data_IF_891025108922
#
_entry.id   IF_891025108922
#
_cell.length_a   1.000
_cell.length_b   1.000
_cell.length_c   1.000
_cell.angle_alpha   90.00
_cell.angle_beta   90.00
_cell.angle_gamma   90.00
#
_symmetry.space_group_name_H-M   'P 1'
#
loop_
_entity.id
_entity.type
_entity.pdbx_description
1 polymer ?
#
# COMPACT_ATOMS: atom_id res chain seq x y z
N UNK A 1 -59.90 24.08 44.03
CA UNK A 1 -59.90 24.59 42.84
C UNK A 1 -60.00 25.82 43.57
N UNK A 2 -58.48 26.49 43.72
CA UNK A 2 -57.35 26.11 42.78
C UNK A 2 -56.45 26.98 43.97
N UNK A 3 -55.05 26.10 44.37
CA UNK A 3 -53.90 26.34 44.26
C UNK A 3 -53.31 27.83 43.78
N UNK A 4 -53.20 28.84 44.58
CA UNK A 4 -52.09 29.24 45.04
C UNK A 4 -50.71 29.57 44.67
N UNK A 5 -50.62 30.98 44.32
CA UNK A 5 -49.26 31.43 44.56
C UNK A 5 -48.45 31.62 43.69
N UNK A 6 -47.90 32.49 42.64
CA UNK A 6 -46.93 33.42 42.14
C UNK A 6 -45.97 33.66 43.22
N UNK A 7 -44.84 33.07 42.94
CA UNK A 7 -43.60 33.59 44.11
C UNK A 7 -42.34 33.49 42.62
N UNK A 8 -42.48 33.60 41.81
CA UNK A 8 -41.43 33.71 40.99
C UNK A 8 -40.34 35.05 41.15
N UNK A 9 -39.14 34.84 41.23
CA UNK A 9 -38.47 35.69 42.16
C UNK A 9 -38.04 36.11 43.17
N UNK A 10 -37.80 35.51 44.26
CA UNK A 10 -36.50 36.40 44.96
C UNK A 10 -35.63 35.19 45.62
N UNK A 11 -34.64 35.39 46.30
CA UNK A 11 -33.66 34.64 47.09
C UNK A 11 -33.07 33.39 46.62
N UNK A 12 -31.68 33.51 46.05
CA UNK A 12 -30.44 32.71 46.32
C UNK A 12 -30.26 30.95 46.45
N UNK A 13 -29.83 30.91 45.55
CA UNK A 13 -28.38 30.50 45.23
C UNK A 13 -28.11 29.08 46.14
N UNK A 14 -27.68 27.65 45.40
CA UNK A 14 -27.38 26.87 46.29
C UNK A 14 -28.34 25.93 45.73
N UNK A 15 -28.26 24.52 44.75
CA UNK A 15 -27.23 23.79 44.73
C UNK A 15 -27.22 23.18 43.33
N UNK A 16 -26.63 23.65 42.36
CA UNK A 16 -26.56 22.56 40.81
C UNK A 16 -24.90 23.01 41.10
N UNK A 17 -24.43 22.42 40.02
CA UNK A 17 -22.78 21.96 39.61
C UNK A 17 -22.14 22.13 40.43
N UNK A 18 -21.13 21.36 41.32
CA UNK A 18 -19.67 20.54 41.34
C UNK A 18 -19.35 19.60 41.61
N UNK A 19 -19.96 18.02 41.16
CA UNK A 19 -18.99 16.99 41.61
C UNK A 19 -18.39 16.85 40.56
N UNK A 20 -16.75 17.33 40.50
CA UNK A 20 -15.89 17.01 39.87
C UNK A 20 -15.64 15.92 39.17
N UNK A 21 -15.90 15.23 37.96
CA UNK A 21 -15.18 14.99 37.02
C UNK A 21 -14.66 15.50 36.54
N UNK A 22 -12.85 14.72 37.30
CA UNK A 22 -12.02 15.50 37.03
C UNK A 22 -11.78 14.13 35.69
N UNK A 23 -11.19 14.58 34.02
CA UNK A 23 -10.99 13.13 33.52
C UNK A 23 -9.34 13.10 34.38
N UNK A 24 -9.49 11.92 35.10
CA UNK A 24 -8.19 12.02 34.97
C UNK A 24 -7.11 11.17 33.67
N UNK A 25 -7.09 12.36 32.97
CA UNK A 25 -6.22 12.37 32.13
C UNK A 25 -5.12 12.15 32.80
N UNK A 26 -4.54 10.87 33.32
CA UNK A 26 -3.40 10.31 32.92
C UNK A 26 -3.11 9.70 31.50
N UNK A 27 -2.73 10.67 30.54
CA UNK A 27 -2.03 10.63 29.42
C UNK A 27 -0.83 10.58 30.32
N UNK A 28 -0.07 9.44 30.33
CA UNK A 28 1.69 9.55 30.42
C UNK A 28 1.59 9.82 29.19
N UNK A 29 2.09 11.12 28.96
CA UNK A 29 3.08 11.68 28.58
C UNK A 29 4.47 11.07 28.78
N UNK A 30 4.14 9.57 28.74
CA UNK A 30 5.82 9.06 28.82
C UNK A 30 5.95 9.47 27.03
N UNK A 31 6.82 9.76 26.61
CA UNK A 31 7.19 10.39 25.32
C UNK A 31 7.81 8.80 25.03
N UNK A 32 6.93 7.89 24.32
CA UNK A 32 6.74 6.57 23.89
C UNK A 32 7.36 6.68 22.04
N UNK A 33 8.81 6.62 22.79
CA UNK A 33 9.54 5.73 21.71
C UNK A 33 8.99 4.94 21.23
N UNK A 34 7.89 4.69 20.21
CA UNK A 34 7.29 3.32 19.80
C UNK A 34 8.55 2.96 19.72
N UNK A 35 9.32 1.40 19.99
CA UNK A 35 10.99 1.26 20.05
C UNK A 35 10.50 0.57 18.23
N UNK A 36 10.18 1.03 17.08
CA UNK A 36 10.32 0.70 16.03
C UNK A 36 11.37 -0.86 15.32
N UNK A 37 10.36 -1.97 15.57
CA UNK A 37 10.79 -2.69 15.27
C UNK A 37 11.34 -2.74 13.82
N UNK A 38 12.99 -3.40 13.66
CA UNK A 38 13.87 -3.13 12.78
C UNK A 38 13.55 -3.76 11.29
N UNK A 39 12.84 -3.51 10.58
CA UNK A 39 12.44 -4.01 9.25
C UNK A 39 12.79 -5.69 9.21
N UNK A 40 14.40 -5.97 9.13
CA UNK A 40 14.87 -7.13 9.41
C UNK A 40 14.39 -8.10 10.20
N UNK A 41 13.74 -8.06 11.58
CA UNK A 41 12.77 -8.70 12.45
C UNK A 41 11.38 -8.87 11.71
N UNK A 42 10.87 -8.44 11.45
CA UNK A 42 9.41 -8.58 10.38
C UNK A 42 9.73 -9.67 9.12
N UNK A 43 10.40 -9.65 8.67
CA UNK A 43 11.00 -11.05 8.17
C UNK A 43 11.35 -12.27 8.93
N UNK A 44 11.49 -12.27 9.87
CA UNK A 44 11.69 -13.26 11.03
C UNK A 44 11.10 -14.64 10.62
N UNK A 45 9.91 -14.27 10.44
CA UNK A 45 8.51 -15.65 10.19
C UNK A 45 8.61 -16.00 8.49
N UNK A 46 9.38 -15.53 7.93
CA UNK A 46 9.91 -15.56 6.00
C UNK A 46 10.78 -17.07 5.55
N UNK A 47 9.91 -18.17 5.41
CA UNK A 47 10.94 -19.33 5.16
C UNK A 47 11.90 -19.05 4.18
N UNK A 48 12.84 -19.90 3.88
CA UNK A 48 13.63 -20.13 2.78
C UNK A 48 13.17 -19.85 1.14
N UNK A 49 11.94 -20.64 1.06
CA UNK A 49 11.03 -20.33 -0.02
C UNK A 49 10.40 -19.27 -0.01
N UNK A 50 9.83 -18.51 0.65
CA UNK A 50 9.24 -16.92 1.01
C UNK A 50 10.08 -15.87 0.52
N UNK A 51 11.66 -16.38 0.93
CA UNK A 51 12.57 -15.66 0.61
C UNK A 51 13.32 -15.32 -0.95
N UNK A 52 13.18 -16.30 -1.54
CA UNK A 52 12.93 -16.91 -3.07
C UNK A 52 12.33 -16.05 -3.68
N UNK A 53 10.86 -16.61 -3.13
CA UNK A 53 9.81 -16.05 -4.08
C UNK A 53 9.84 -14.08 -3.73
N UNK A 54 10.25 -13.52 -2.70
CA UNK A 54 10.28 -12.43 -2.81
C UNK A 54 11.54 -11.51 -3.63
N UNK A 55 12.84 -12.62 -3.53
CA UNK A 55 14.00 -12.27 -4.40
C UNK A 55 13.48 -12.09 -6.13
N UNK A 56 12.48 -13.04 -6.52
CA UNK A 56 12.17 -12.96 -8.03
C UNK A 56 11.03 -11.78 -8.32
N UNK A 57 10.32 -11.45 -7.30
CA UNK A 57 9.37 -10.28 -7.04
C UNK A 57 9.96 -9.18 -7.20
N UNK A 58 11.37 -9.06 -6.69
CA UNK A 58 12.27 -7.79 -6.46
C UNK A 58 12.35 -7.01 -8.34
N UNK A 59 12.97 -8.62 -8.60
CA UNK A 59 13.71 -8.58 -10.05
C UNK A 59 12.22 -8.15 -11.20
N UNK A 60 11.30 -8.79 -11.02
CA UNK A 60 10.40 -8.54 -11.97
C UNK A 60 10.05 -7.49 -11.51
N UNK A 61 9.52 -6.61 -10.41
CA UNK A 61 9.32 -4.79 -9.86
C UNK A 61 10.30 -4.27 -10.87
N UNK A 62 12.08 -4.19 -10.44
CA UNK A 62 12.76 -3.63 -11.24
C UNK A 62 13.01 -3.71 -12.76
N UNK A 63 12.46 -4.76 -13.40
CA UNK A 63 11.84 -4.92 -14.87
C UNK A 63 10.79 -3.85 -15.31
N UNK A 64 10.06 -4.03 -14.52
CA UNK A 64 8.45 -3.25 -14.28
C UNK A 64 8.68 -2.09 -14.27
N UNK A 65 9.78 -1.66 -13.35
CA UNK A 65 9.98 0.08 -13.54
C UNK A 65 11.25 0.60 -14.72
N UNK A 66 11.47 -0.29 -14.97
CA UNK A 66 12.50 0.16 -16.20
C UNK A 66 11.45 0.09 -17.69
N UNK A 67 10.91 -0.55 -17.48
CA UNK A 67 9.53 -0.30 -18.58
C UNK A 67 9.13 1.17 -19.42
N UNK A 68 9.07 1.85 -18.75
CA UNK A 68 8.65 3.11 -18.55
C UNK A 68 9.63 4.44 -19.82
N UNK A 69 11.18 4.30 -19.39
CA UNK A 69 12.39 4.80 -19.92
C UNK A 69 12.18 3.80 -21.42
N UNK A 70 12.40 2.47 -21.29
CA UNK A 70 12.00 1.55 -22.62
C UNK A 70 11.04 2.02 -23.97
N UNK A 71 9.61 2.16 -23.12
CA UNK A 71 8.80 2.73 -23.39
C UNK A 71 8.68 4.47 -24.31
N UNK A 72 9.18 5.06 -23.68
CA UNK A 72 9.87 6.51 -24.23
C UNK A 72 10.64 6.08 -25.54
N UNK A 73 11.68 5.53 -25.37
CA UNK A 73 12.57 5.08 -26.50
C UNK A 73 12.38 4.30 -27.68
N UNK A 74 11.24 3.43 -27.90
CA UNK A 74 10.43 2.71 -28.87
C UNK A 74 9.76 3.75 -29.35
N UNK A 75 9.06 4.52 -28.64
CA UNK A 75 7.92 5.73 -29.35
C UNK A 75 9.14 6.83 -29.54
N UNK A 76 9.96 6.84 -29.58
CA UNK A 76 11.01 8.11 -30.40
C UNK A 76 11.23 7.22 -31.16
N UNK A 77 11.89 6.08 -31.67
CA UNK A 77 11.85 5.44 -32.88
C UNK A 77 11.12 4.97 -33.80
N UNK A 78 9.93 5.62 -33.70
CA UNK A 78 8.82 5.35 -34.46
C UNK A 78 8.50 7.16 -35.06
N UNK A 79 8.48 8.05 -33.95
CA UNK A 79 8.45 9.05 -34.32
C UNK A 79 9.39 9.67 -35.14
N UNK A 80 10.40 9.24 -35.40
CA UNK A 80 12.04 9.83 -35.96
C UNK A 80 11.36 9.31 -37.71
N UNK A 81 10.79 7.85 -37.67
CA UNK A 81 10.57 6.94 -38.91
C UNK A 81 9.26 8.25 -39.69
N UNK A 82 8.06 8.82 -38.86
CA UNK A 82 7.34 9.38 -39.20
C UNK A 82 8.00 10.58 -39.50
N UNK A 83 9.10 11.30 -39.03
CA UNK A 83 9.35 12.45 -39.54
C UNK A 83 10.39 12.29 -40.48
N UNK A 84 11.11 11.47 -41.07
CA UNK A 84 11.79 11.03 -41.66
C UNK A 84 11.13 10.99 -43.52
N UNK A 85 10.01 10.45 -43.16
CA UNK A 85 9.25 9.84 -44.57
C UNK A 85 8.84 11.30 -44.52
N UNK A 86 8.10 12.01 -44.01
CA UNK A 86 7.61 13.71 -44.03
C UNK A 86 8.53 14.50 -44.67
N UNK A 87 10.11 14.53 -44.43
CA UNK A 87 10.89 15.30 -44.99
C UNK A 87 11.06 14.93 -46.15
N UNK A 88 11.30 13.33 -46.77
CA UNK A 88 11.49 13.01 -47.87
C UNK A 88 10.00 13.32 -48.56
N UNK A 89 8.87 13.51 -48.14
CA UNK A 89 7.51 13.32 -49.10
C UNK A 89 7.53 14.82 -49.06
N UNK A 90 7.82 15.63 -48.66
CA UNK A 90 8.35 16.89 -49.19
C UNK A 90 9.30 18.05 -49.47
N UNK A 91 10.18 16.88 -50.09
CA UNK A 91 11.64 17.06 -50.99
C UNK A 91 11.51 16.80 -51.96
N UNK A 92 11.46 17.26 -53.06
CA UNK A 92 11.72 17.20 -54.71
C UNK A 92 12.75 16.14 -55.21
N UNK A 93 13.89 16.33 -54.48
CA UNK A 93 14.68 15.16 -54.72
C UNK A 93 15.18 14.01 -53.86
N UNK A 94 13.84 13.67 -53.34
CA UNK A 94 13.45 12.76 -52.40
C UNK A 94 13.42 11.45 -54.10
N UNK A 95 14.47 10.59 -54.44
CA UNK A 95 14.12 9.46 -55.08
C UNK A 95 13.73 8.48 -55.09
N UNK A 96 13.42 8.09 -54.06
CA UNK A 96 13.17 6.53 -52.85
C UNK A 96 12.37 6.78 -51.53
N UNK A 97 11.09 6.93 -51.69
CA UNK A 97 10.81 7.42 -49.75
C UNK A 97 10.83 6.17 -49.08
N UNK A 98 11.36 6.37 -48.03
CA UNK A 98 11.64 5.21 -46.93
C UNK A 98 9.91 4.54 -46.85
N UNK A 99 9.96 3.17 -47.00
CA UNK A 99 8.89 2.64 -46.82
C UNK A 99 8.59 2.37 -44.91
N UNK A 100 7.58 3.67 -44.61
CA UNK A 100 6.97 3.43 -43.41
C UNK A 100 6.31 2.24 -43.08
N UNK A 101 5.83 1.77 -43.77
CA UNK A 101 4.67 0.67 -43.88
C UNK A 101 5.62 -0.50 -43.10
N UNK A 102 6.80 -1.10 -43.80
CA UNK A 102 7.44 -1.88 -43.11
C UNK A 102 8.17 -1.57 -42.11
N UNK A 103 8.05 -0.62 -41.68
CA UNK A 103 9.40 -0.10 -40.58
C UNK A 103 8.18 0.02 -39.06
N UNK A 104 6.74 0.15 -39.47
CA UNK A 104 5.92 0.62 -38.32
C UNK A 104 5.87 -0.62 -38.41
N UNK A 105 4.85 -1.90 -39.22
CA UNK A 105 5.06 -3.27 -38.67
C UNK A 105 6.13 -4.02 -37.76
N UNK A 106 7.00 -3.48 -38.28
CA UNK A 106 8.44 -4.24 -37.51
C UNK A 106 8.14 -3.68 -35.75
N UNK A 107 8.20 -2.22 -35.90
CA UNK A 107 8.27 -1.71 -34.28
C UNK A 107 6.73 -2.00 -34.15
N UNK A 108 5.33 -2.04 -34.25
CA UNK A 108 4.63 -2.90 -33.81
C UNK A 108 4.77 -4.30 -33.60
N UNK A 109 5.14 -4.47 -33.73
CA UNK A 109 5.61 -6.64 -33.84
C UNK A 109 6.52 -6.37 -32.21
N UNK A 110 7.76 -5.45 -32.42
CA UNK A 110 8.22 -5.74 -30.87
C UNK A 110 7.62 -4.78 -30.11
N UNK A 111 6.49 -4.41 -30.02
CA UNK A 111 5.87 -3.73 -29.01
C UNK A 111 4.78 -4.66 -28.64
N UNK A 112 4.38 -5.69 -29.22
CA UNK A 112 3.51 -6.73 -29.04
C UNK A 112 4.37 -7.48 -28.26
N UNK A 113 5.32 -8.08 -28.65
CA UNK A 113 6.31 -8.91 -27.86
C UNK A 113 6.41 -8.24 -26.43
N UNK A 114 6.83 -6.90 -26.48
CA UNK A 114 7.48 -6.26 -25.10
C UNK A 114 6.22 -6.48 -24.27
N UNK A 115 5.16 -6.04 -24.53
CA UNK A 115 3.53 -6.15 -23.98
C UNK A 115 3.04 -7.26 -23.28
N UNK A 116 3.33 -7.92 -23.98
CA UNK A 116 3.03 -9.80 -23.46
C UNK A 116 3.91 -10.12 -22.33
N UNK A 117 5.38 -9.79 -22.42
CA UNK A 117 6.66 -9.74 -21.16
C UNK A 117 6.34 -9.41 -20.42
N UNK A 118 5.98 -7.34 -20.55
CA UNK A 118 5.51 -7.49 -19.38
C UNK A 118 4.64 -7.43 -18.47
N UNK A 119 3.19 -8.06 -18.99
CA UNK A 119 2.28 -8.83 -18.81
C UNK A 119 2.69 -9.99 -17.54
N UNK A 120 3.45 -10.54 -18.29
CA UNK A 120 3.79 -12.10 -17.70
C UNK A 120 4.68 -11.65 -16.63
N UNK A 121 5.41 -10.57 -16.46
CA UNK A 121 6.58 -10.18 -15.61
C UNK A 121 6.09 -9.52 -13.94
N UNK A 122 4.75 -8.74 -14.44
CA UNK A 122 4.01 -7.95 -13.68
C UNK A 122 3.12 -8.67 -13.08
N UNK A 123 2.25 -10.19 -13.82
CA UNK A 123 1.57 -10.88 -12.73
C UNK A 123 2.53 -11.52 -12.16
N UNK A 124 3.64 -11.73 -12.79
CA UNK A 124 4.76 -12.90 -11.81
C UNK A 124 4.71 -12.47 -10.80
N UNK A 125 5.20 -10.77 -10.45
CA UNK A 125 5.73 -10.10 -9.61
C UNK A 125 4.77 -9.73 -8.48
N UNK A 126 3.85 -9.26 -8.92
CA UNK A 126 2.41 -8.91 -7.86
C UNK A 126 1.77 -10.40 -7.35
N UNK A 127 1.73 -11.34 -8.31
CA UNK A 127 1.06 -12.52 -7.68
C UNK A 127 2.07 -13.43 -6.41
N UNK A 128 3.71 -13.46 -6.73
CA UNK A 128 4.40 -13.76 -5.56
C UNK A 128 4.75 -13.41 -4.85
N UNK A 129 4.68 -11.59 -4.73
CA UNK A 129 4.81 -11.00 -3.29
C UNK A 129 3.33 -10.87 -2.46
N UNK A 130 2.58 -11.16 -2.98
CA UNK A 130 1.30 -11.46 -2.26
C UNK A 130 1.04 -12.55 -1.95
N UNK A 131 1.63 -13.49 -2.42
CA UNK A 131 1.32 -14.77 -1.91
C UNK A 131 2.26 -15.40 -0.73
N UNK A 132 3.71 -14.40 -0.68
CA UNK A 132 4.18 -14.46 0.20
C UNK A 132 3.84 -13.59 1.27
N UNK A 133 3.66 -12.36 1.03
CA UNK A 133 2.72 -11.32 2.15
C UNK A 133 1.56 -12.45 2.97
N UNK A 134 0.75 -13.64 2.25
CA UNK A 134 -0.09 -13.64 2.71
C UNK A 134 0.19 -15.14 3.46
N UNK A 135 1.07 -16.14 3.09
CA UNK A 135 2.25 -16.88 3.78
C UNK A 135 2.84 -16.79 5.50
N UNK A 136 3.09 -14.87 5.05
CA UNK A 136 3.51 -14.56 6.08
C UNK A 136 3.11 -13.75 7.37
N UNK A 137 1.81 -13.07 6.92
CA UNK A 137 0.43 -12.91 7.43
C UNK A 137 -0.03 -14.11 8.11
N UNK A 138 -0.81 -14.69 7.74
CA UNK A 138 -0.56 -16.26 8.11
C UNK A 138 0.25 -16.82 9.39
N UNK A 139 1.00 -17.16 9.05
CA UNK A 139 2.25 -17.28 10.22
C UNK A 139 2.12 -16.24 11.51
N UNK A 140 2.29 -14.77 11.46
CA UNK A 140 2.13 -14.15 12.26
C UNK A 140 0.75 -13.88 13.16
N UNK A 141 -0.31 -14.30 12.47
CA UNK A 141 -1.75 -14.56 13.08
C UNK A 141 -1.96 -15.28 13.97
N UNK A 142 -1.09 -16.81 13.70
CA UNK A 142 -1.13 -18.05 14.24
C UNK A 142 0.09 -17.99 15.75
N UNK A 143 1.37 -17.14 15.35
CA UNK A 143 2.10 -17.35 16.41
C UNK A 143 1.24 -16.30 17.84
N UNK A 144 0.64 -15.08 16.99
CA UNK A 144 -0.05 -14.19 18.28
C UNK A 144 -0.94 -15.36 18.63
N UNK A 145 -1.92 -15.61 18.24
CA UNK A 145 -3.23 -16.48 18.70
C UNK A 145 -2.46 -17.60 19.75
N UNK A 146 -1.36 -18.04 19.26
CA UNK A 146 -0.58 -18.87 20.06
C UNK A 146 -0.19 -18.54 21.81
N UNK A 147 0.26 -17.08 21.23
CA UNK A 147 0.63 -16.37 22.50
C UNK A 147 -0.06 -16.05 23.63
N UNK A 148 -1.01 -15.23 22.55
CA UNK A 148 -2.43 -15.01 23.89
C UNK A 148 -3.24 -15.52 24.04
N UNK A 149 -3.16 -16.92 23.80
CA UNK A 149 -3.79 -18.29 25.00
C UNK A 149 -2.87 -18.70 26.30
N UNK A 150 -1.54 -18.52 25.82
CA UNK A 150 -0.60 -18.54 27.02
C UNK A 150 -0.67 -17.53 27.93
N UNK A 151 -1.40 -16.65 27.75
CA UNK A 151 -1.47 -15.29 28.71
C UNK A 151 -2.21 -15.68 30.09
N UNK A 152 -1.53 -15.01 31.10
CA UNK A 152 -2.48 -15.42 32.71
C UNK A 152 -3.62 -14.70 32.81
N UNK A 153 -4.31 -15.17 33.27
CA UNK A 153 -6.12 -13.86 33.89
C UNK A 153 -5.79 -12.89 34.26
N UNK A 154 -4.98 -12.30 35.05
CA UNK A 154 -4.74 -11.03 35.20
C UNK A 154 -4.35 -10.28 34.17
N UNK A 155 -3.27 -10.74 33.08
CA UNK A 155 -3.46 -10.09 31.96
C UNK A 155 -4.80 -9.44 31.11
N UNK A 156 -5.44 -10.60 31.55
CA UNK A 156 -6.83 -10.09 30.37
C UNK A 156 -7.49 -9.58 30.99
N UNK A 157 -7.47 -9.56 32.44
CA UNK A 157 -8.40 -8.21 33.51
C UNK A 157 -7.86 -6.75 33.16
N UNK A 158 -6.67 -6.55 32.81
CA UNK A 158 -5.64 -5.37 32.25
C UNK A 158 -6.20 -4.93 31.18
N UNK A 159 -6.36 -5.81 30.02
CA UNK A 159 -6.43 -5.30 28.74
C UNK A 159 -7.87 -5.18 28.25
N UNK A 160 -8.76 -4.29 27.57
CA UNK A 160 -9.96 -4.45 27.47
C UNK A 160 -10.24 -4.96 26.27
N UNK A 161 -11.20 -6.05 25.77
CA UNK A 161 -10.92 -7.32 25.32
C UNK A 161 -11.39 -6.93 23.83
N UNK A 162 -11.96 -5.47 24.25
CA UNK A 162 -12.16 -4.89 22.46
C UNK A 162 -10.99 -5.27 21.64
N UNK A 163 -9.87 -4.34 22.50
CA UNK A 163 -8.36 -4.30 21.44
C UNK A 163 -7.50 -5.42 21.29
N UNK A 164 -7.65 -6.49 21.80
CA UNK A 164 -7.38 -7.76 22.15
C UNK A 164 -8.04 -8.37 20.21
N UNK A 165 -8.87 -8.15 20.16
CA UNK A 165 -9.98 -8.47 18.84
C UNK A 165 -9.31 -7.75 17.78
N UNK A 166 -9.06 -6.67 17.70
CA UNK A 166 -8.81 -5.41 16.72
C UNK A 166 -7.47 -5.99 16.24
N UNK A 167 -6.88 -6.29 17.03
CA UNK A 167 -5.10 -6.90 16.79
C UNK A 167 -5.01 -8.04 16.09
N UNK A 168 -6.30 -8.56 16.20
CA UNK A 168 -5.78 -10.00 15.75
C UNK A 168 -6.50 -10.20 14.06
N UNK A 169 -7.46 -8.81 13.73
CA UNK A 169 -7.98 -8.62 12.44
C UNK A 169 -7.08 -8.47 11.16
#
# INVERSE_FOLDING_TARGET
>A
MSSEKTSLLDASTSDDSKVGFKPSSKTSDTNGDVKLVPVGQLFRFADGTDKFLMFLGVIGSIIFGAIAPVQCVLMGELVDDFVDFTICHNNINCTDPPDLQDSMTTIGLWYVGFSIGNFVFAWMGMGLFGLSAERQAHKMRLALFRSALHQEIGWFDAHTGGELMNRLT
#
